data_IF_140298604164
#
_entry.id   IF_140298604164
#
_cell.length_a   1.000
_cell.length_b   1.000
_cell.length_c   1.000
_cell.angle_alpha   90.00
_cell.angle_beta   90.00
_cell.angle_gamma   90.00
#
_symmetry.space_group_name_H-M   'P 1'
#
loop_
_entity.id
_entity.type
_entity.pdbx_description
1 polymer ?
#
# COMPACT_ATOMS: atom_id res chain seq x y z
N UNK A 1 24.14 -18.64 -41.21
CA UNK A 1 22.55 -18.63 -41.41
C UNK A 1 22.05 -19.65 -40.53
N UNK A 2 22.54 -20.80 -40.48
CA UNK A 2 21.64 -22.05 -39.10
C UNK A 2 21.58 -21.65 -37.42
N UNK A 3 23.22 -21.00 -37.46
CA UNK A 3 23.24 -20.23 -36.00
C UNK A 3 22.78 -19.64 -35.24
N UNK A 4 22.00 -18.35 -36.49
CA UNK A 4 21.57 -17.20 -36.01
C UNK A 4 20.37 -17.44 -35.60
N UNK A 5 19.39 -18.30 -36.32
CA UNK A 5 18.12 -18.97 -36.28
C UNK A 5 18.02 -19.33 -34.66
N UNK A 6 18.99 -20.17 -34.15
CA UNK A 6 18.66 -21.57 -33.47
C UNK A 6 18.96 -20.42 -32.23
N UNK A 7 20.00 -19.18 -31.81
CA UNK A 7 20.14 -18.50 -30.58
C UNK A 7 18.78 -17.19 -30.69
N UNK A 8 17.76 -17.39 -31.90
CA UNK A 8 16.47 -16.15 -31.61
C UNK A 8 15.39 -17.39 -31.19
N UNK A 9 15.41 -18.75 -31.66
CA UNK A 9 14.46 -19.47 -30.90
C UNK A 9 14.87 -19.76 -29.55
N UNK A 10 15.91 -20.02 -28.85
CA UNK A 10 16.50 -20.15 -27.80
C UNK A 10 16.19 -18.78 -26.76
N UNK A 11 16.42 -17.88 -27.58
CA UNK A 11 16.13 -16.50 -26.85
C UNK A 11 14.48 -16.45 -26.28
N UNK A 12 13.70 -16.68 -27.56
CA UNK A 12 12.73 -16.68 -27.13
C UNK A 12 11.94 -17.36 -26.16
N UNK A 13 11.76 -18.76 -26.08
CA UNK A 13 11.57 -19.89 -25.26
C UNK A 13 12.20 -19.20 -23.99
N UNK A 14 13.64 -18.74 -24.09
CA UNK A 14 14.00 -18.90 -22.48
C UNK A 14 12.90 -17.09 -21.67
N UNK A 15 12.80 -16.36 -22.77
CA UNK A 15 12.11 -15.18 -22.13
C UNK A 15 10.55 -16.07 -21.46
N UNK A 16 9.84 -16.65 -22.38
CA UNK A 16 8.55 -17.40 -22.00
C UNK A 16 8.48 -18.04 -20.80
N UNK A 17 9.69 -19.25 -20.71
CA UNK A 17 9.92 -19.61 -19.14
C UNK A 17 10.38 -18.69 -18.35
N UNK A 18 11.05 -17.83 -18.65
CA UNK A 18 11.10 -16.47 -17.43
C UNK A 18 9.56 -15.76 -17.36
N UNK A 19 8.86 -15.37 -18.31
CA UNK A 19 7.25 -15.14 -17.69
C UNK A 19 6.69 -16.12 -17.21
N UNK A 20 6.49 -17.75 -17.71
CA UNK A 20 5.58 -18.44 -16.98
C UNK A 20 6.39 -18.33 -15.27
N UNK A 21 8.08 -18.55 -15.48
CA UNK A 21 8.51 -18.80 -13.50
C UNK A 21 7.97 -17.42 -12.77
N UNK A 22 8.25 -16.01 -13.62
CA UNK A 22 7.71 -14.67 -13.08
C UNK A 22 5.78 -14.59 -13.05
N UNK A 23 5.09 -15.13 -13.34
CA UNK A 23 3.56 -15.35 -13.07
C UNK A 23 3.30 -16.34 -12.40
N UNK A 24 3.99 -17.61 -12.20
CA UNK A 24 3.99 -18.82 -11.26
C UNK A 24 4.42 -18.28 -9.89
N UNK A 25 5.40 -17.75 -10.00
CA UNK A 25 5.90 -16.94 -8.53
C UNK A 25 4.95 -15.64 -8.09
N UNK A 26 4.45 -15.26 -8.83
CA UNK A 26 3.29 -13.39 -8.21
C UNK A 26 2.07 -14.67 -7.40
N UNK A 27 1.38 -15.67 -8.60
CA UNK A 27 0.46 -16.11 -7.92
C UNK A 27 0.63 -17.40 -6.49
N UNK A 28 1.36 -17.69 -6.86
CA UNK A 28 2.37 -17.98 -5.39
C UNK A 28 2.37 -17.81 -4.35
N UNK A 29 2.60 -16.17 -4.63
CA UNK A 29 2.60 -15.05 -3.67
C UNK A 29 1.41 -14.88 -2.99
N UNK A 30 0.23 -14.75 -4.28
CA UNK A 30 -1.14 -14.07 -4.17
C UNK A 30 -1.99 -15.59 -3.49
N UNK A 31 -1.54 -16.96 -3.29
CA UNK A 31 -1.93 -17.82 -2.88
C UNK A 31 -2.19 -17.61 -1.06
N UNK A 32 -1.13 -17.08 -0.49
CA UNK A 32 -0.49 -16.81 0.63
C UNK A 32 -1.23 -15.13 1.09
N UNK A 33 -1.95 -14.64 0.45
CA UNK A 33 -2.43 -13.62 1.00
C UNK A 33 -4.14 -13.46 1.03
N UNK A 34 -4.47 -12.56 1.81
CA UNK A 34 -5.84 -12.16 1.94
C UNK A 34 -6.87 -12.29 0.49
N UNK A 35 -7.89 -12.41 0.75
CA UNK A 35 -8.29 -12.14 -1.14
C UNK A 35 -8.46 -10.71 -1.66
N UNK A 36 -8.42 -10.95 -2.52
CA UNK A 36 -8.13 -9.52 -3.22
C UNK A 36 -7.85 -9.79 -4.59
N UNK A 37 -8.77 -8.23 -5.65
CA UNK A 37 -8.56 -8.30 -6.88
C UNK A 37 -7.34 -8.81 -7.77
N UNK A 38 -7.20 -9.78 -8.59
CA UNK A 38 -5.86 -10.17 -9.35
C UNK A 38 -5.15 -9.34 -9.98
N UNK A 39 -3.81 -8.95 -9.62
CA UNK A 39 -3.01 -7.79 -9.87
C UNK A 39 -2.24 -7.99 -11.23
N UNK A 40 -2.56 -7.14 -12.14
CA UNK A 40 -1.82 -6.44 -13.51
C UNK A 40 0.03 -6.56 -12.99
N UNK A 41 0.59 -7.05 -13.69
CA UNK A 41 1.92 -7.55 -14.04
C UNK A 41 2.46 -5.90 -13.86
N UNK A 42 3.44 -5.62 -12.73
CA UNK A 42 4.18 -4.28 -12.34
C UNK A 42 2.85 -3.01 -12.19
N UNK A 43 1.68 -3.29 -12.13
CA UNK A 43 0.97 -1.94 -12.07
C UNK A 43 -0.47 -2.15 -11.14
N UNK A 44 -0.22 -3.69 -11.17
CA UNK A 44 -0.74 -4.14 -9.84
C UNK A 44 -2.59 -3.34 -9.67
N UNK A 45 -3.12 -3.15 -8.99
CA UNK A 45 -4.90 -3.23 -9.06
C UNK A 45 -4.86 -1.58 -8.96
N UNK A 46 -4.12 -0.60 -9.60
CA UNK A 46 -3.72 0.79 -9.76
C UNK A 46 -4.97 1.50 -10.55
N UNK A 47 -5.36 0.60 -11.94
CA UNK A 47 -6.24 0.61 -13.05
C UNK A 47 -7.67 0.59 -12.21
N UNK A 48 -8.05 -0.46 -11.31
CA UNK A 48 -9.54 -0.49 -10.63
C UNK A 48 -9.48 0.73 -9.38
N UNK A 49 -8.96 0.98 -8.75
CA UNK A 49 -8.73 1.71 -7.80
C UNK A 49 -8.53 3.13 -8.79
N UNK A 50 -10.10 3.77 -8.48
CA UNK A 50 -9.96 4.99 -9.09
C UNK A 50 -9.62 6.10 -8.32
N UNK A 51 -8.71 7.19 -8.52
CA UNK A 51 -8.03 8.35 -7.71
C UNK A 51 -9.33 9.31 -7.42
N UNK A 52 -10.29 9.50 -8.59
CA UNK A 52 -11.45 10.14 -7.96
C UNK A 52 -12.22 10.13 -6.83
N UNK A 53 -12.28 8.74 -6.82
CA UNK A 53 -13.62 7.87 -5.92
C UNK A 53 -12.77 6.57 -5.46
N UNK A 54 -11.95 6.88 -4.67
CA UNK A 54 -10.79 6.36 -3.89
C UNK A 54 -11.79 5.48 -2.59
N UNK A 55 -12.19 6.02 -1.90
CA UNK A 55 -13.28 5.44 -1.06
C UNK A 55 -14.32 4.66 -1.44
N UNK A 56 -15.01 5.08 -2.29
CA UNK A 56 -16.15 3.97 -3.06
C UNK A 56 -15.29 2.78 -3.99
N UNK A 57 -14.48 3.16 -4.29
CA UNK A 57 -13.71 1.90 -5.19
C UNK A 57 -13.06 0.86 -3.68
N UNK A 58 -12.72 1.43 -2.59
CA UNK A 58 -12.34 0.38 -1.67
C UNK A 58 -13.17 0.08 -0.72
N UNK A 59 -15.05 0.54 -0.72
CA UNK A 59 -16.23 0.02 -0.27
C UNK A 59 -16.69 -1.11 -1.74
N UNK A 60 -16.32 -1.10 -2.71
CA UNK A 60 -16.91 -1.79 -3.84
C UNK A 60 -15.88 -3.24 -3.94
N UNK A 61 -14.20 -2.94 -3.53
CA UNK A 61 -13.45 -4.06 -2.73
C UNK A 61 -13.93 -4.95 -1.40
N UNK A 62 -14.48 -4.08 -0.65
CA UNK A 62 -14.85 -4.48 0.47
C UNK A 62 -16.18 -5.25 0.29
N UNK A 63 -16.67 -4.95 -0.15
CA UNK A 63 -17.89 -5.42 -0.62
C UNK A 63 -17.97 -6.94 -1.16
N UNK A 64 -16.90 -7.00 -2.46
CA UNK A 64 -16.93 -8.40 -2.81
C UNK A 64 -15.82 -9.42 -2.38
N UNK A 65 -14.55 -8.64 -1.43
CA UNK A 65 -13.46 -9.34 -1.04
C UNK A 65 -13.72 -9.57 0.87
N UNK A 66 -14.70 -8.95 1.28
CA UNK A 66 -14.85 -8.60 2.94
C UNK A 66 -14.14 -7.72 3.44
N UNK A 67 -13.95 -8.07 4.79
CA UNK A 67 -13.49 -6.86 5.58
C UNK A 67 -11.77 -7.09 5.83
N UNK A 68 -11.13 -8.07 5.22
CA UNK A 68 -9.98 -7.89 5.34
C UNK A 68 -9.16 -8.89 3.69
N UNK A 69 -8.30 -7.58 3.00
CA UNK A 69 -8.33 -7.94 1.48
C UNK A 69 -6.67 -7.43 1.02
N UNK A 70 -6.70 -7.88 0.11
CA UNK A 70 -4.80 -7.44 -0.30
C UNK A 70 -5.23 -6.55 -1.37
N UNK A 71 -4.70 -5.06 -1.65
CA UNK A 71 -4.89 -4.83 -2.79
C UNK A 71 -3.03 -4.11 -3.39
N UNK A 72 -2.73 -4.29 -4.91
CA UNK A 72 -1.37 -4.11 -5.10
C UNK A 72 -1.04 -2.79 -5.63
N UNK A 73 -0.37 -2.02 -4.95
CA UNK A 73 0.13 -0.93 -5.02
C UNK A 73 1.19 -0.85 -6.09
N UNK A 74 1.32 -0.98 -7.65
CA UNK A 74 2.46 -1.81 -8.16
C UNK A 74 2.70 -3.07 -7.62
N UNK A 75 4.54 -2.84 -7.46
CA UNK A 75 4.63 -4.72 -7.51
C UNK A 75 4.49 -4.58 -6.14
N UNK A 76 4.15 -3.65 -4.93
CA UNK A 76 3.55 -4.44 -3.77
C UNK A 76 2.29 -4.38 -3.30
N UNK A 77 2.01 -5.24 -2.78
CA UNK A 77 1.33 -6.14 -2.00
C UNK A 77 0.95 -5.21 -0.85
N UNK A 78 -0.05 -4.73 -0.15
CA UNK A 78 -0.90 -4.25 0.52
C UNK A 78 -2.26 -4.91 1.07
N UNK A 79 -2.26 -5.26 2.64
CA UNK A 79 -3.18 -5.41 3.10
C UNK A 79 -4.11 -4.62 3.44
N UNK A 80 -5.31 -4.52 3.61
CA UNK A 80 -6.16 -3.71 4.23
C UNK A 80 -7.37 -4.28 4.87
N UNK A 81 -7.35 -3.72 6.51
CA UNK A 81 -8.34 -4.01 7.36
C UNK A 81 -8.73 -3.18 7.38
N UNK A 82 -10.51 -3.50 7.13
CA UNK A 82 -11.61 -2.71 7.04
C UNK A 82 -12.40 -3.11 8.17
N UNK A 83 -12.98 -2.51 9.17
CA UNK A 83 -13.84 -2.59 10.16
C UNK A 83 -13.08 -2.29 12.05
N UNK A 84 -13.79 -2.66 12.67
CA UNK A 84 -13.24 -2.21 14.53
C UNK A 84 -13.15 -4.11 14.08
N UNK A 85 -13.45 -5.12 13.75
CA UNK A 85 -13.34 -6.19 14.31
C UNK A 85 -11.63 -6.68 14.21
N UNK A 86 -11.86 -6.51 12.09
CA UNK A 86 -10.29 -7.00 11.78
C UNK A 86 -9.13 -5.98 12.30
N UNK A 87 -9.22 -4.51 12.41
CA UNK A 87 -8.21 -3.69 13.06
C UNK A 87 -8.10 -4.30 14.71
N UNK A 88 -8.69 -4.41 15.43
CA UNK A 88 -8.41 -4.63 16.77
C UNK A 88 -7.72 -6.09 16.87
N UNK A 89 -7.89 -6.91 16.43
CA UNK A 89 -7.61 -8.59 15.99
C UNK A 89 -6.33 -8.71 15.07
N UNK A 90 -5.26 -7.75 14.50
CA UNK A 90 -4.77 -7.16 13.83
C UNK A 90 -3.75 -6.54 14.51
N UNK A 91 -3.95 -5.47 15.37
CA UNK A 91 -3.26 -4.38 15.86
C UNK A 91 -3.04 -4.64 17.52
N UNK A 92 -4.16 -4.99 18.03
CA UNK A 92 -4.12 -5.31 19.46
C UNK A 92 -3.84 -7.16 19.76
N UNK A 93 -4.47 -7.95 19.15
CA UNK A 93 -4.31 -9.17 19.53
C UNK A 93 -3.30 -10.30 18.85
N UNK A 94 -2.95 -9.57 17.99
CA UNK A 94 -1.72 -9.90 16.95
C UNK A 94 -0.34 -9.21 16.72
N UNK A 95 -0.43 -7.88 18.08
CA UNK A 95 0.38 -6.76 17.93
C UNK A 95 1.87 -6.85 17.91
N UNK A 96 2.43 -8.22 18.41
CA UNK A 96 3.69 -8.68 18.13
C UNK A 96 4.09 -8.89 16.47
N UNK A 97 3.07 -9.41 16.26
CA UNK A 97 3.19 -10.11 14.43
C UNK A 97 2.95 -8.47 14.01
N UNK A 98 1.93 -7.88 13.93
CA UNK A 98 2.14 -6.55 13.06
C UNK A 98 2.86 -5.59 13.70
N UNK A 99 3.85 -5.42 14.68
CA UNK A 99 4.34 -4.36 15.47
C UNK A 99 5.31 -4.23 14.23
N UNK A 100 5.94 -4.73 13.30
CA UNK A 100 7.05 -4.49 12.73
C UNK A 100 6.43 -2.95 11.60
N UNK A 101 7.03 -1.98 11.59
CA UNK A 101 7.23 -1.19 11.10
C UNK A 101 7.22 -1.08 9.73
N UNK A 102 6.44 -1.37 8.91
CA UNK A 102 6.11 -1.97 7.34
C UNK A 102 7.06 -0.80 6.57
N UNK A 103 7.89 -0.79 5.63
CA UNK A 103 7.93 -0.10 4.82
C UNK A 103 7.16 1.19 4.70
N UNK A 104 7.42 2.12 5.10
CA UNK A 104 6.83 2.94 5.34
C UNK A 104 6.98 4.46 4.48
N UNK A 105 8.42 4.47 4.18
CA UNK A 105 9.00 4.97 2.99
C UNK A 105 7.87 4.46 1.88
N UNK A 106 7.26 3.59 1.55
CA UNK A 106 6.55 3.74 0.11
C UNK A 106 4.81 4.69 0.64
N UNK A 107 4.03 4.69 1.89
CA UNK A 107 3.30 5.41 1.71
C UNK A 107 3.56 6.85 2.09
N UNK A 108 4.19 7.02 2.85
CA UNK A 108 5.31 8.09 3.53
C UNK A 108 5.47 9.11 2.24
N UNK A 109 6.40 8.14 0.99
CA UNK A 109 6.51 8.99 -0.05
C UNK A 109 5.62 9.07 -1.32
N UNK A 110 4.64 8.31 -0.83
CA UNK A 110 3.13 8.45 -2.07
C UNK A 110 2.11 9.78 -1.34
N UNK A 111 2.30 10.07 0.28
CA UNK A 111 1.56 10.88 0.45
C UNK A 111 2.53 12.21 0.79
N UNK A 112 3.75 12.25 0.98
CA UNK A 112 4.45 13.25 1.06
C UNK A 112 4.72 14.65 0.05
N UNK A 113 3.54 14.95 -0.74
CA UNK A 113 3.39 15.30 -1.51
C UNK A 113 3.38 17.11 -0.71
N UNK A 114 2.49 16.57 0.45
CA UNK A 114 2.03 17.75 1.22
C UNK A 114 1.34 17.48 2.38
N UNK A 115 2.62 16.99 3.75
CA UNK A 115 2.20 17.01 4.54
C UNK A 115 3.53 17.01 5.77
N UNK A 116 4.10 17.93 6.72
CA UNK A 116 5.34 18.07 7.55
C UNK A 116 6.14 18.51 6.86
N UNK A 117 6.37 19.64 6.42
CA UNK A 117 8.14 20.45 6.89
C UNK A 117 8.58 20.39 8.19
N UNK A 118 9.08 18.42 7.95
CA UNK A 118 9.92 18.64 9.26
C UNK A 118 11.05 19.24 9.18
N UNK A 119 10.77 20.21 10.29
CA UNK A 119 12.22 21.62 10.65
C UNK A 119 13.11 20.82 11.21
N UNK A 120 13.81 19.93 10.64
CA UNK A 120 15.13 18.98 11.22
C UNK A 120 15.64 18.43 9.38
N UNK A 121 15.82 18.90 8.86
CA UNK A 121 17.07 18.50 7.69
C UNK A 121 17.72 17.40 7.87
N UNK A 122 16.57 16.29 7.78
CA UNK A 122 17.21 14.77 7.76
C UNK A 122 16.86 14.45 6.02
N UNK A 123 18.26 14.99 5.40
CA UNK A 123 18.17 13.92 4.21
C UNK A 123 18.45 12.84 4.05
N UNK A 124 17.19 12.17 3.45
CA UNK A 124 17.70 10.84 3.50
C UNK A 124 18.66 10.56 2.56
N UNK A 125 19.69 9.24 2.75
CA UNK A 125 20.36 8.71 1.92
C UNK A 125 19.99 7.51 1.44
N UNK A 126 19.79 7.89 -0.11
CA UNK A 126 19.92 6.90 -1.27
C UNK A 126 20.98 5.71 -1.00
N UNK A 127 20.68 4.83 -0.16
CA UNK A 127 21.83 3.94 -0.08
C UNK A 127 21.62 2.62 0.68
N UNK A 128 20.10 1.85 -0.08
CA UNK A 128 20.13 0.47 -0.46
C UNK A 128 19.48 0.14 -0.96
N UNK A 129 19.81 -1.23 -1.71
CA UNK A 129 19.51 -1.81 -2.71
C UNK A 129 18.62 -1.18 -3.79
N UNK A 130 18.86 -0.24 -5.43
CA UNK A 130 18.66 -0.17 -6.11
C UNK A 130 17.96 -1.35 -7.29
N UNK A 131 17.00 -1.92 -6.65
CA UNK A 131 16.26 -2.79 -8.12
C UNK A 131 15.94 -2.09 -9.43
N UNK A 132 15.92 -2.76 -10.28
CA UNK A 132 15.33 -2.12 -11.56
C UNK A 132 13.78 -1.72 -11.33
N UNK A 133 13.07 -2.54 -10.73
CA UNK A 133 11.86 -2.10 -10.14
C UNK A 133 11.42 -0.68 -9.62
N UNK A 134 12.86 -0.25 -8.71
CA UNK A 134 12.86 1.68 -8.26
C UNK A 134 13.51 2.18 -8.75
N UNK A 135 14.36 1.89 -9.68
CA UNK A 135 14.31 2.73 -11.16
C UNK A 135 13.00 3.23 -11.43
N UNK A 136 12.26 2.30 -12.29
CA UNK A 136 11.31 2.32 -13.07
C UNK A 136 10.44 3.08 -12.29
N UNK A 137 9.84 2.93 -11.11
CA UNK A 137 9.31 3.66 -10.13
C UNK A 137 9.24 5.29 -10.14
N UNK A 138 10.77 5.42 -9.58
CA UNK A 138 10.97 6.65 -9.49
C UNK A 138 10.63 7.72 -10.92
N UNK A 139 11.02 6.78 -12.16
CA UNK A 139 10.55 7.41 -13.38
C UNK A 139 9.25 7.62 -13.67
N UNK A 140 8.71 6.94 -13.45
CA UNK A 140 6.89 6.90 -12.93
C UNK A 140 6.65 8.22 -12.14
N UNK A 141 7.55 8.11 -11.45
CA UNK A 141 6.75 9.32 -10.15
C UNK A 141 7.49 10.74 -10.78
N UNK A 142 8.82 10.90 -11.30
CA UNK A 142 8.90 11.88 -11.86
C UNK A 142 8.15 12.39 -12.84
N UNK A 143 7.16 11.66 -13.66
CA UNK A 143 6.85 12.25 -14.56
C UNK A 143 5.24 12.25 -14.01
N UNK A 144 4.84 12.05 -13.04
CA UNK A 144 3.42 11.60 -12.73
C UNK A 144 3.30 13.07 -11.79
N UNK A 145 4.38 13.54 -11.10
CA UNK A 145 4.23 15.34 -10.60
C UNK A 145 4.25 15.98 -11.42
N UNK A 146 4.37 16.01 -12.70
CA UNK A 146 4.40 17.03 -14.01
C UNK A 146 2.85 16.80 -14.72
N UNK A 147 2.16 15.94 -14.23
CA UNK A 147 1.06 15.23 -15.29
C UNK A 147 -0.22 16.21 -14.33
N UNK A 148 -0.99 16.41 -15.00
CA UNK A 148 -2.43 17.41 -14.74
C UNK A 148 -3.21 15.94 -15.06
N UNK A 149 -3.96 15.79 -13.26
CA UNK A 149 -4.52 14.34 -13.06
C UNK A 149 -5.29 14.29 -12.39
N UNK A 150 -6.32 13.23 -11.99
CA UNK A 150 -7.68 12.85 -11.10
C UNK A 150 -6.45 12.81 -9.41
N UNK A 151 -5.18 11.60 -10.03
CA UNK A 151 -4.53 12.04 -8.60
C UNK A 151 -4.69 13.20 -7.48
N UNK A 152 -4.50 14.36 -7.94
CA UNK A 152 -4.43 15.69 -7.24
C UNK A 152 -5.58 15.36 -6.39
N UNK A 153 -7.16 15.04 -6.80
CA UNK A 153 -8.30 15.25 -6.17
C UNK A 153 -8.35 13.99 -5.21
N UNK A 154 -8.02 12.47 -5.47
CA UNK A 154 -7.14 11.60 -4.70
C UNK A 154 -6.36 12.16 -3.37
N UNK A 155 -5.38 12.74 -3.60
CA UNK A 155 -4.82 13.09 -2.68
C UNK A 155 -5.48 14.26 -1.74
N UNK A 156 -6.58 15.31 -2.27
CA UNK A 156 -7.61 15.86 -1.31
C UNK A 156 -8.26 15.39 -0.70
N UNK A 157 -8.60 14.18 -0.74
CA UNK A 157 -9.72 13.61 -0.53
C UNK A 157 -9.01 12.42 0.39
N UNK A 158 -7.83 12.09 0.46
CA UNK A 158 -6.65 11.31 1.31
C UNK A 158 -6.39 12.70 2.58
N UNK A 159 -5.95 13.51 2.12
CA UNK A 159 -6.13 14.55 3.38
C UNK A 159 -7.36 14.78 4.18
N UNK A 160 -7.97 15.23 3.78
CA UNK A 160 -9.60 15.55 4.41
C UNK A 160 -10.16 14.21 5.53
N UNK A 161 -9.89 13.08 5.01
CA UNK A 161 -9.67 11.82 5.76
C UNK A 161 -8.48 11.73 6.97
N UNK A 162 -7.31 12.27 6.59
CA UNK A 162 -6.19 12.36 7.72
C UNK A 162 -6.55 13.32 8.65
N UNK A 163 -7.04 14.17 8.29
CA UNK A 163 -7.58 15.10 8.86
C UNK A 163 -9.18 14.93 9.75
N UNK A 164 -9.60 14.10 9.26
CA UNK A 164 -10.83 13.71 9.82
C UNK A 164 -9.75 13.01 11.64
N UNK A 165 -9.10 11.75 11.35
CA UNK A 165 -9.11 10.94 12.05
C UNK A 165 -7.77 11.28 12.98
N UNK A 166 -7.42 12.31 12.47
CA UNK A 166 -6.92 13.27 13.80
C UNK A 166 -7.23 13.85 14.77
N UNK A 167 -8.79 14.51 14.14
CA UNK A 167 -9.53 15.51 15.12
C UNK A 167 -10.16 14.15 16.04
N UNK A 168 -10.19 12.96 15.49
CA UNK A 168 -11.29 11.79 16.10
C UNK A 168 -10.20 11.15 17.35
N UNK A 169 -9.52 11.39 16.75
CA UNK A 169 -8.01 11.32 17.64
C UNK A 169 -8.10 11.86 18.96
N UNK A 170 -7.92 13.41 18.64
CA UNK A 170 -7.74 13.87 19.44
C UNK A 170 -9.02 14.37 20.53
N UNK A 171 -9.91 14.40 20.03
CA UNK A 171 -11.20 13.94 20.84
C UNK A 171 -11.67 12.95 21.61
N UNK A 172 -11.23 11.24 21.01
CA UNK A 172 -10.94 10.55 21.52
C UNK A 172 -9.94 10.92 23.29
N UNK A 173 -8.76 11.10 22.80
CA UNK A 173 -7.57 11.49 24.04
C UNK A 173 -8.55 12.40 25.30
N UNK A 174 -9.02 13.52 24.48
CA UNK A 174 -9.42 14.51 25.49
C UNK A 174 -10.51 13.82 26.47
N UNK A 175 -11.63 12.87 25.85
CA UNK A 175 -12.65 12.14 27.18
C UNK A 175 -12.35 10.78 27.20
N UNK A 176 -10.84 10.04 26.89
CA UNK A 176 -10.71 8.94 27.16
C UNK A 176 -10.50 8.86 28.94
N UNK A 177 -11.07 7.44 29.34
CA UNK A 177 -11.39 6.31 30.15
C UNK A 177 -10.60 5.07 30.60
N UNK A 178 -9.44 5.33 31.06
CA UNK A 178 -8.59 3.77 30.98
C UNK A 178 -9.85 2.69 31.62
N UNK A 179 -10.56 2.96 32.50
CA UNK A 179 -11.37 1.37 32.81
C UNK A 179 -12.45 1.36 31.90
N UNK A 180 -12.71 2.32 30.88
CA UNK A 180 -14.40 2.10 30.05
C UNK A 180 -13.98 2.40 28.42
N UNK A 181 -12.91 1.76 27.62
CA UNK A 181 -12.53 1.97 26.42
C UNK A 181 -13.97 1.57 25.72
N UNK A 182 -14.14 3.24 24.69
CA UNK A 182 -15.45 3.18 23.68
C UNK A 182 -15.03 2.72 22.57
N UNK A 183 -14.16 2.71 22.28
CA UNK A 183 -13.81 2.28 20.77
C UNK A 183 -12.08 2.10 20.43
N UNK A 184 -12.31 1.71 19.37
CA UNK A 184 -10.25 1.15 18.80
C UNK A 184 -9.89 2.11 18.96
N UNK A 185 -9.73 3.77 18.86
CA UNK A 185 -8.99 4.23 19.09
C UNK A 185 -8.49 4.97 20.47
N UNK A 186 -9.58 4.47 21.45
CA UNK A 186 -9.49 4.63 23.30
C UNK A 186 -8.42 3.25 23.34
N UNK A 187 -8.75 2.15 23.08
CA UNK A 187 -8.52 0.82 23.35
C UNK A 187 -6.56 0.87 22.83
N UNK A 188 -6.63 1.53 21.55
CA UNK A 188 -5.39 1.81 20.99
C UNK A 188 -4.59 2.80 21.95
N UNK A 189 -5.24 3.83 22.27
CA UNK A 189 -4.77 4.68 23.19
C UNK A 189 -4.06 4.62 24.33
N UNK A 190 -5.19 3.64 25.29
CA UNK A 190 -4.64 2.98 26.65
C UNK A 190 -3.03 2.10 26.47
N UNK A 191 -3.49 1.61 25.07
CA UNK A 191 -2.28 0.28 25.53
C UNK A 191 -1.26 1.34 24.82
N UNK A 192 -0.93 2.23 24.01
CA UNK A 192 0.29 3.01 24.05
C UNK A 192 0.98 4.06 24.77
N UNK A 193 -0.25 3.99 26.13
CA UNK A 193 0.15 4.82 27.61
C UNK A 193 1.29 3.51 28.55
N UNK A 194 1.12 2.31 28.29
CA UNK A 194 1.08 1.36 29.38
C UNK A 194 2.94 1.01 28.66
#
# INVERSE_FOLDING_TARGET
MLASGTLLVAALTCLSVMIIMSVWRQRRMLEKMPPGPTPLPFIGNLLELDTEKFRDSLLKIREQYGPVFTIHVGPRPAVVLWGYDAVKEALIDQAEEFSGRGQQGFFDWFFKGYGEDDSRGGRIRPGRCVSAGSMLFEMFHSVMKHLPGSHHQAYKEMQGLEDFVARKVEQNQRTLDPNSPRDFIDSFLIRMQQ
#
